data_IF_721985978797
#
_entry.id   IF_721985978797
#
_cell.length_a   1.000
_cell.length_b   1.000
_cell.length_c   1.000
_cell.angle_alpha   90.00
_cell.angle_beta   90.00
_cell.angle_gamma   90.00
#
_symmetry.space_group_name_H-M   'P 1'
#
loop_
_entity.id
_entity.type
_entity.pdbx_description
1 polymer ?
#
# COMPACT_ATOMS: atom_id res chain seq x y z
N UNK A 1 -35.35 70.32 11.11
CA UNK A 1 -34.21 69.23 11.28
C UNK A 1 -34.80 68.26 10.21
N UNK A 2 -34.41 68.19 9.18
CA UNK A 2 -34.88 67.44 7.58
C UNK A 2 -34.05 66.43 7.33
N UNK A 3 -35.26 64.91 6.93
CA UNK A 3 -34.93 63.91 7.25
C UNK A 3 -34.02 63.76 5.36
N UNK A 4 -33.01 63.33 5.45
CA UNK A 4 -32.53 62.74 3.99
C UNK A 4 -32.90 61.27 4.10
N UNK A 5 -33.84 61.16 2.78
CA UNK A 5 -34.13 59.16 2.47
C UNK A 5 -32.95 58.88 1.41
N UNK A 6 -32.01 58.24 1.80
CA UNK A 6 -30.97 57.83 0.87
C UNK A 6 -31.97 56.80 0.48
N UNK A 7 -32.27 56.83 -0.93
CA UNK A 7 -32.47 55.69 -1.94
C UNK A 7 -31.19 55.58 -2.99
N UNK A 8 -30.51 53.97 -2.54
CA UNK A 8 -29.70 53.66 -3.63
C UNK A 8 -29.94 51.99 -4.21
N UNK A 9 -30.86 52.20 -4.77
CA UNK A 9 -31.59 50.61 -5.62
C UNK A 9 -29.78 50.34 -6.17
N UNK A 10 -29.46 49.21 -6.66
CA UNK A 10 -29.63 48.18 -7.43
C UNK A 10 -28.77 47.36 -7.76
N UNK A 11 -28.73 46.12 -7.96
CA UNK A 11 -28.40 44.87 -8.43
C UNK A 11 -26.46 44.20 -8.07
N UNK A 12 -26.01 43.28 -7.91
CA UNK A 12 -26.29 42.38 -9.00
C UNK A 12 -26.09 41.07 -8.56
N UNK A 13 -26.42 40.14 -9.17
CA UNK A 13 -26.09 38.30 -9.17
C UNK A 13 -25.33 37.79 -9.14
N UNK A 14 -25.06 37.05 -8.41
CA UNK A 14 -23.72 36.39 -7.27
C UNK A 14 -23.52 35.32 -8.80
N UNK A 15 -21.90 35.22 -8.92
CA UNK A 15 -21.70 34.05 -9.34
C UNK A 15 -21.00 32.80 -8.10
N UNK A 16 -22.39 32.18 -8.22
CA UNK A 16 -21.89 30.90 -7.30
C UNK A 16 -20.36 29.95 -8.39
N UNK A 17 -19.47 30.38 -8.09
CA UNK A 17 -18.18 30.01 -8.27
C UNK A 17 -18.38 28.31 -7.76
N UNK A 18 -18.69 27.40 -8.74
CA UNK A 18 -18.52 25.99 -8.47
C UNK A 18 -17.42 25.71 -8.19
N UNK A 19 -17.31 25.12 -6.30
CA UNK A 19 -16.77 24.56 -6.36
C UNK A 19 -16.96 22.48 -6.72
N UNK A 20 -16.67 22.52 -8.17
CA UNK A 20 -17.22 21.48 -8.82
C UNK A 20 -15.92 20.35 -7.87
N UNK A 21 -16.20 19.00 -7.12
CA UNK A 21 -15.32 18.61 -6.30
C UNK A 21 -14.33 18.13 -7.76
N UNK A 22 -13.04 18.68 -7.36
CA UNK A 22 -11.79 17.84 -7.01
C UNK A 22 -11.90 16.54 -7.15
N UNK A 23 -12.60 15.74 -8.07
CA UNK A 23 -12.19 14.11 -7.92
C UNK A 23 -10.71 13.71 -7.87
N UNK A 24 -10.09 13.99 -6.15
CA UNK A 24 -8.91 13.21 -6.16
C UNK A 24 -9.11 12.04 -6.35
N UNK A 25 -8.36 11.38 -7.76
CA UNK A 25 -8.49 9.93 -8.21
C UNK A 25 -7.44 9.69 -7.00
N UNK A 26 -8.28 9.10 -5.79
CA UNK A 26 -7.11 8.41 -5.04
C UNK A 26 -6.19 7.51 -6.12
N UNK A 27 -4.58 7.39 -5.70
CA UNK A 27 -3.95 6.13 -6.69
C UNK A 27 -4.32 5.28 -5.94
N UNK A 28 -3.75 3.92 -6.38
CA UNK A 28 -4.10 2.28 -5.98
C UNK A 28 -3.30 2.38 -4.72
N UNK A 29 -4.30 2.12 -3.66
CA UNK A 29 -3.16 1.48 -2.40
C UNK A 29 -2.68 0.21 -2.69
N UNK A 30 -1.34 -0.02 -2.56
CA UNK A 30 -0.62 -0.98 -2.68
C UNK A 30 -0.49 -1.30 -1.26
N UNK A 31 -1.02 -2.39 -0.67
CA UNK A 31 -0.23 -2.49 0.63
C UNK A 31 0.76 -3.64 0.81
N UNK A 32 1.38 -3.87 -0.43
CA UNK A 32 2.91 -4.87 -0.36
C UNK A 32 4.03 -4.15 -0.18
N UNK A 33 4.32 -2.74 0.37
CA UNK A 33 5.27 -1.96 0.59
C UNK A 33 5.21 -2.10 2.24
N UNK A 34 4.21 -1.83 2.55
CA UNK A 34 4.10 -1.78 4.48
C UNK A 34 3.86 -3.07 4.71
N UNK A 35 3.31 -4.15 4.34
CA UNK A 35 3.76 -5.66 4.47
C UNK A 35 5.30 -6.40 4.19
N UNK A 36 5.70 -5.58 3.47
CA UNK A 36 7.50 -6.49 3.37
C UNK A 36 8.25 -5.81 4.90
N UNK A 37 7.53 -4.26 4.83
CA UNK A 37 8.45 -3.40 5.92
C UNK A 37 8.36 -4.06 7.32
N UNK A 38 7.38 -4.24 7.06
CA UNK A 38 6.75 -4.68 8.85
C UNK A 38 7.34 -6.84 8.94
N UNK A 39 7.21 -7.29 8.03
CA UNK A 39 8.03 -8.46 7.58
C UNK A 39 9.55 -8.46 7.94
N UNK A 40 10.52 -7.18 7.54
CA UNK A 40 11.31 -7.06 7.95
C UNK A 40 11.93 -6.73 9.23
N UNK A 41 11.34 -6.12 9.46
CA UNK A 41 11.38 -5.65 10.71
C UNK A 41 11.21 -7.10 12.21
N UNK A 42 10.08 -7.64 11.56
CA UNK A 42 10.02 -8.77 12.76
C UNK A 42 11.44 -10.15 12.56
N UNK A 43 11.72 -10.04 11.09
CA UNK A 43 12.74 -10.79 10.93
C UNK A 43 14.13 -10.58 11.65
N UNK A 44 13.96 -9.02 11.34
CA UNK A 44 15.66 -8.21 11.72
C UNK A 44 15.22 -8.30 13.80
N UNK A 45 13.99 -8.18 14.31
CA UNK A 45 14.12 -8.46 15.53
C UNK A 45 14.52 -10.28 15.87
N UNK A 46 14.18 -10.99 15.08
CA UNK A 46 14.17 -12.31 15.15
C UNK A 46 15.70 -12.71 15.23
N UNK A 47 16.34 -12.15 14.07
CA UNK A 47 17.74 -12.62 13.55
C UNK A 47 18.72 -11.70 14.82
N UNK A 48 18.18 -10.92 15.51
CA UNK A 48 19.22 -10.20 16.28
C UNK A 48 18.72 -10.70 17.64
N UNK A 49 17.84 -11.38 18.18
CA UNK A 49 17.99 -11.96 19.43
C UNK A 49 16.73 -11.18 20.49
N UNK A 50 16.19 -10.26 19.60
CA UNK A 50 15.47 -9.33 20.39
C UNK A 50 14.12 -9.66 20.13
N UNK A 51 13.49 -10.27 19.71
CA UNK A 51 12.22 -11.47 19.69
C UNK A 51 12.18 -13.16 19.47
N UNK A 52 11.75 -13.43 20.28
CA UNK A 52 11.73 -14.83 20.36
C UNK A 52 10.97 -15.23 19.03
N UNK A 53 11.60 -16.02 17.57
CA UNK A 53 10.82 -16.36 16.83
C UNK A 53 9.73 -17.24 16.96
N UNK A 54 8.92 -18.17 18.20
CA UNK A 54 7.98 -18.65 18.41
C UNK A 54 6.35 -17.45 18.73
N UNK A 55 7.10 -16.32 19.22
CA UNK A 55 6.24 -15.33 19.54
C UNK A 55 5.44 -14.52 18.19
N UNK A 56 6.63 -14.34 17.44
CA UNK A 56 6.62 -13.67 15.89
C UNK A 56 5.84 -14.42 15.13
N UNK A 57 6.26 -15.94 14.91
CA UNK A 57 6.06 -16.96 13.66
C UNK A 57 4.66 -16.66 13.15
N UNK A 58 3.24 -16.53 13.98
CA UNK A 58 2.39 -16.91 13.32
C UNK A 58 2.24 -15.16 12.45
N UNK A 59 3.09 -14.56 12.77
CA UNK A 59 2.67 -13.16 12.22
C UNK A 59 3.89 -12.83 11.00
N UNK A 60 4.49 -13.79 11.27
CA UNK A 60 5.86 -13.69 10.04
C UNK A 60 5.15 -14.40 8.99
N UNK A 61 4.28 -15.51 9.27
CA UNK A 61 4.13 -16.39 8.03
C UNK A 61 2.56 -15.98 7.68
N UNK A 62 2.03 -15.30 8.02
CA UNK A 62 0.65 -14.22 7.74
C UNK A 62 1.24 -13.18 6.57
N UNK A 63 2.50 -12.42 7.04
CA UNK A 63 2.90 -11.70 6.16
C UNK A 63 3.34 -11.96 4.44
N UNK A 64 4.39 -13.19 5.17
CA UNK A 64 4.80 -13.99 3.81
C UNK A 64 3.68 -14.50 3.11
N UNK A 65 2.58 -15.68 3.07
CA UNK A 65 1.64 -15.58 2.59
C UNK A 65 0.74 -14.23 1.99
N UNK A 66 0.77 -13.34 2.84
CA UNK A 66 0.17 -11.86 1.90
C UNK A 66 0.82 -11.28 1.16
N UNK A 67 1.92 -11.51 0.90
CA UNK A 67 3.24 -10.71 0.11
C UNK A 67 3.23 -11.90 -1.05
N UNK A 68 3.47 -13.20 -1.28
CA UNK A 68 3.34 -13.73 -2.09
C UNK A 68 1.78 -13.68 -2.88
N UNK A 69 1.01 -13.83 -2.26
CA UNK A 69 -0.83 -14.50 -2.79
C UNK A 69 -0.88 -13.03 -3.15
N UNK A 70 -0.32 -12.02 -2.95
CA UNK A 70 -1.42 -10.56 -3.63
C UNK A 70 -0.72 -10.12 -4.77
N UNK A 71 -1.69 -9.54 -5.93
CA UNK A 71 -0.77 -8.82 -7.34
C UNK A 71 -0.25 -7.47 -6.63
N UNK A 72 0.75 -7.20 -7.09
CA UNK A 72 1.01 -5.46 -6.70
C UNK A 72 0.32 -4.85 -7.67
N UNK A 73 0.08 -3.70 -7.33
CA UNK A 73 -1.01 -2.70 -7.82
C UNK A 73 -0.07 -1.67 -8.54
N UNK A 74 1.20 -1.24 -7.60
CA UNK A 74 1.85 0.02 -8.08
C UNK A 74 3.31 -0.87 -8.08
N UNK A 75 4.20 -0.21 -8.97
CA UNK A 75 5.43 -0.74 -9.19
C UNK A 75 6.12 -0.71 -7.86
N UNK A 76 5.89 -0.08 -6.72
CA UNK A 76 6.62 0.21 -5.40
C UNK A 76 6.19 -1.51 -4.97
N UNK A 77 5.02 -1.84 -4.92
CA UNK A 77 4.55 -3.32 -4.74
C UNK A 77 5.00 -4.40 -5.75
N UNK A 78 5.40 -4.03 -6.69
CA UNK A 78 6.02 -4.77 -7.09
C UNK A 78 7.91 -5.18 -7.03
N UNK A 79 8.36 -3.74 -6.65
CA UNK A 79 9.41 -4.48 -5.73
C UNK A 79 9.68 -4.74 -4.80
N UNK A 80 8.51 -4.51 -3.93
CA UNK A 80 8.33 -4.90 -2.10
C UNK A 80 8.76 -6.74 -2.70
N UNK A 81 7.77 -6.97 -3.38
CA UNK A 81 7.46 -8.60 -3.89
C UNK A 81 9.31 -9.32 -4.37
N UNK A 82 9.57 -8.18 -5.40
CA UNK A 82 11.13 -8.60 -5.55
C UNK A 82 12.35 -8.70 -4.77
N UNK A 83 12.31 -7.93 -3.50
CA UNK A 83 12.98 -7.59 -2.10
C UNK A 83 12.76 -8.42 -1.76
N UNK A 84 11.30 -8.90 -1.32
CA UNK A 84 11.05 -9.85 -0.27
C UNK A 84 11.60 -11.69 -0.68
N UNK A 85 11.41 -12.00 -2.19
CA UNK A 85 12.10 -12.72 -2.96
C UNK A 85 13.56 -13.09 -2.98
N UNK A 86 14.46 -11.80 -2.79
CA UNK A 86 15.61 -11.25 -2.51
C UNK A 86 16.40 -12.23 -1.19
N UNK A 87 15.82 -11.35 -0.27
CA UNK A 87 16.18 -11.55 1.09
C UNK A 87 15.84 -13.01 1.53
N UNK A 88 14.23 -13.56 1.53
CA UNK A 88 14.36 -14.69 1.77
C UNK A 88 14.35 -16.07 0.82
N UNK A 89 15.33 -15.66 -0.22
CA UNK A 89 16.09 -16.98 -1.04
C UNK A 89 16.87 -18.08 -0.45
N UNK A 90 16.62 -18.78 0.10
CA UNK A 90 17.48 -20.14 0.33
C UNK A 90 17.20 -20.95 1.41
N UNK A 91 16.07 -20.34 1.80
CA UNK A 91 16.11 -21.53 3.39
C UNK A 91 14.90 -22.23 2.96
N UNK A 92 15.16 -24.04 3.23
CA UNK A 92 14.52 -24.87 2.65
C UNK A 92 13.13 -25.26 3.81
N UNK A 93 13.42 -24.81 4.84
CA UNK A 93 12.57 -25.08 5.90
C UNK A 93 11.22 -23.93 6.09
N UNK A 94 12.05 -22.53 6.22
CA UNK A 94 10.97 -21.38 5.79
C UNK A 94 11.62 -20.71 5.24
N UNK A 95 10.52 -19.87 4.35
CA UNK A 95 10.73 -19.11 3.10
C UNK A 95 9.85 -19.25 2.04
N UNK A 96 9.90 -18.67 1.13
CA UNK A 96 9.26 -18.42 -0.38
C UNK A 96 8.53 -20.67 -0.95
N UNK A 97 9.76 -20.97 -0.13
CA UNK A 97 9.33 -22.31 -1.27
C UNK A 97 8.71 -23.46 -0.15
N UNK A 98 7.78 -23.13 0.84
CA UNK A 98 6.73 -23.26 1.66
C UNK A 98 5.22 -23.34 0.79
N UNK A 99 4.83 -24.18 0.89
CA UNK A 99 3.00 -23.90 0.19
C UNK A 99 2.95 -23.16 -1.30
N UNK A 100 4.24 -23.78 -2.03
CA UNK A 100 4.87 -22.96 -3.66
C UNK A 100 4.15 -21.17 -3.99
N UNK A 101 4.79 -21.01 -2.60
CA UNK A 101 4.50 -19.17 -2.36
C UNK A 101 5.46 -18.89 -3.00
N UNK A 102 6.76 -19.28 -3.90
CA UNK A 102 7.63 -18.60 -4.91
C UNK A 102 6.60 -19.07 -6.62
N UNK A 103 6.40 -19.61 -6.72
CA UNK A 103 5.33 -19.94 -7.98
C UNK A 103 4.13 -18.67 -7.66
N UNK A 104 3.58 -18.49 -6.69
CA UNK A 104 2.68 -17.96 -6.56
C UNK A 104 3.11 -16.50 -6.48
N UNK A 105 4.13 -15.86 -6.06
CA UNK A 105 4.22 -14.69 -6.09
C UNK A 105 5.04 -14.49 -7.51
N UNK A 106 5.88 -14.99 -8.05
CA UNK A 106 6.25 -15.08 -9.63
C UNK A 106 5.18 -15.03 -10.57
N UNK A 107 3.96 -15.63 -10.06
CA UNK A 107 2.44 -15.38 -11.15
C UNK A 107 2.07 -14.36 -10.55
N UNK A 108 1.88 -13.29 -9.22
CA UNK A 108 1.27 -12.12 -9.07
C UNK A 108 1.99 -11.01 -9.68
N UNK A 109 3.45 -11.48 -9.39
CA UNK A 109 4.44 -10.32 -10.09
C UNK A 109 3.98 -10.21 -11.26
N UNK A 110 4.12 -11.06 -12.31
CA UNK A 110 3.89 -11.51 -13.68
C UNK A 110 2.78 -10.86 -13.79
N UNK A 111 1.54 -11.12 -13.26
CA UNK A 111 0.38 -10.50 -13.21
C UNK A 111 0.30 -9.32 -13.35
N UNK A 112 1.02 -8.04 -12.52
CA UNK A 112 0.76 -7.10 -12.01
C UNK A 112 2.06 -5.82 -13.42
N UNK A 113 2.46 -6.98 -13.73
CA UNK A 113 3.72 -5.96 -14.38
C UNK A 113 3.15 -6.16 -15.53
N UNK A 114 2.46 -6.96 -16.05
CA UNK A 114 1.38 -7.47 -17.54
C UNK A 114 -0.36 -5.99 -17.06
N UNK A 115 -0.31 -5.70 -15.92
CA UNK A 115 -1.52 -4.80 -16.42
C UNK A 115 -1.20 -3.64 -16.22
N UNK A 116 0.62 -2.88 -16.04
CA UNK A 116 0.80 -2.15 -15.94
C UNK A 116 1.41 -1.37 -15.43
N UNK A 117 1.73 -1.74 -14.16
CA UNK A 117 2.11 -1.75 -13.01
C UNK A 117 3.23 -1.17 -13.24
#
# INVERSE_FOLDING_TARGET
MTNQITRRTILAAAPALACGPSVSMAAPHDPLPAWFEEWKKLQHGVDNEDLEYEDCAATLLDLEEKICTTPPATRLGAIAQLEYAMDDFGDYLFGNIWKDHDRKLFANLLTGLKAGV
#
